data_IF_803517142630
#
_entry.id   IF_803517142630
#
_cell.length_a   1.000
_cell.length_b   1.000
_cell.length_c   1.000
_cell.angle_alpha   90.00
_cell.angle_beta   90.00
_cell.angle_gamma   90.00
#
_symmetry.space_group_name_H-M   'P 1'
#
loop_
_entity.id
_entity.type
_entity.pdbx_description
1 polymer ?
#
# COMPACT_ATOMS: atom_id res chain seq x y z
N UNK A 1 -17.09 72.19 32.13
CA UNK A 1 -17.40 71.02 32.30
C UNK A 1 -16.21 70.06 31.91
N UNK A 2 -15.15 69.35 32.55
CA UNK A 2 -14.04 68.74 32.43
C UNK A 2 -13.50 67.97 31.14
N UNK A 3 -12.24 68.18 30.24
CA UNK A 3 -11.57 67.77 29.28
C UNK A 3 -11.42 66.57 30.07
N UNK A 4 -11.92 65.52 30.50
CA UNK A 4 -11.22 64.28 30.73
C UNK A 4 -10.26 63.94 29.58
N UNK A 5 -8.63 63.57 29.68
CA UNK A 5 -7.80 63.56 29.08
C UNK A 5 -7.72 61.74 29.59
N UNK A 6 -8.02 60.70 28.45
CA UNK A 6 -7.57 59.64 28.68
C UNK A 6 -6.08 59.92 28.26
N UNK A 7 -5.31 59.10 29.59
CA UNK A 7 -4.47 58.37 29.46
C UNK A 7 -4.08 57.13 28.80
N UNK A 8 -3.50 57.66 27.37
CA UNK A 8 -3.19 56.44 26.30
C UNK A 8 -1.94 55.63 26.66
N UNK A 9 -2.14 54.55 27.72
CA UNK A 9 -0.82 54.13 28.37
C UNK A 9 -0.34 53.21 27.10
N UNK A 10 0.81 53.45 26.37
CA UNK A 10 1.97 52.94 25.22
C UNK A 10 2.39 51.43 25.71
N UNK A 11 0.95 50.97 25.94
CA UNK A 11 1.77 49.17 25.43
C UNK A 11 1.48 48.38 24.74
N UNK A 12 1.30 48.85 23.30
CA UNK A 12 0.56 48.10 21.87
C UNK A 12 1.73 47.44 21.39
N UNK A 13 2.92 47.93 21.88
CA UNK A 13 3.82 47.15 20.62
C UNK A 13 4.87 46.08 21.73
N UNK A 14 4.89 45.90 22.47
CA UNK A 14 5.32 44.39 23.23
C UNK A 14 4.19 43.55 23.24
N UNK A 15 2.43 44.01 22.91
CA UNK A 15 1.03 42.79 22.98
C UNK A 15 1.40 42.79 21.62
N UNK A 16 1.64 43.41 20.58
CA UNK A 16 1.85 42.42 19.18
C UNK A 16 2.71 41.89 19.20
N UNK A 17 3.90 42.21 19.78
CA UNK A 17 5.25 40.92 19.67
C UNK A 17 4.81 39.53 20.40
N UNK A 18 4.17 40.03 21.61
CA UNK A 18 4.16 38.82 21.96
C UNK A 18 2.59 37.70 21.31
N UNK A 19 1.74 38.44 21.10
CA UNK A 19 0.79 37.68 19.99
C UNK A 19 1.48 37.00 18.21
N UNK A 20 2.03 38.18 18.44
CA UNK A 20 3.11 37.12 16.94
C UNK A 20 3.74 36.13 17.58
N UNK A 21 4.55 36.19 18.79
CA UNK A 21 5.59 35.10 19.29
C UNK A 21 4.52 33.69 19.69
N UNK A 22 3.14 34.19 20.27
CA UNK A 22 2.04 33.01 20.83
C UNK A 22 1.57 32.23 19.29
N UNK A 23 1.55 33.23 18.37
CA UNK A 23 1.26 32.72 16.95
C UNK A 23 1.89 32.08 16.30
N UNK A 24 3.02 32.57 15.71
CA UNK A 24 4.36 31.36 15.50
C UNK A 24 4.25 30.15 16.05
N UNK A 25 4.36 30.09 17.36
CA UNK A 25 4.35 28.90 17.80
C UNK A 25 3.34 28.05 17.90
N UNK A 26 2.04 28.85 17.78
CA UNK A 26 0.91 27.86 17.02
C UNK A 26 1.03 27.37 16.00
N UNK A 27 1.03 27.83 15.10
CA UNK A 27 1.35 27.63 13.68
C UNK A 27 2.55 26.43 13.62
N UNK A 28 3.56 26.80 14.11
CA UNK A 28 4.72 25.69 13.56
C UNK A 28 4.21 24.08 14.66
N UNK A 29 3.76 24.32 16.01
CA UNK A 29 2.70 22.91 16.70
C UNK A 29 1.87 22.12 15.07
N UNK A 30 0.58 23.26 14.84
CA UNK A 30 -0.43 22.79 13.34
C UNK A 30 0.53 22.22 12.50
N UNK A 31 1.24 22.74 11.78
CA UNK A 31 2.43 22.61 10.49
C UNK A 31 2.87 20.97 11.64
N UNK A 32 3.44 20.54 12.61
CA UNK A 32 3.73 19.01 12.94
C UNK A 32 2.04 18.02 12.94
N UNK A 33 1.02 18.68 13.61
CA UNK A 33 0.09 17.75 13.11
C UNK A 33 -0.27 17.47 12.01
N UNK A 34 -0.13 18.75 10.67
CA UNK A 34 -0.42 18.38 9.84
C UNK A 34 0.54 17.42 9.08
N UNK A 35 1.85 17.89 9.06
CA UNK A 35 3.04 16.75 8.50
C UNK A 35 2.32 14.88 9.20
N UNK A 36 2.03 14.68 10.50
CA UNK A 36 1.87 13.78 10.78
C UNK A 36 0.00 12.89 10.03
N UNK A 37 0.05 13.63 10.05
CA UNK A 37 -1.49 13.59 9.43
C UNK A 37 -2.00 12.79 7.71
N UNK A 38 -0.46 13.60 7.54
CA UNK A 38 -0.28 13.25 6.23
C UNK A 38 0.34 11.88 5.93
N UNK A 39 1.16 12.04 6.65
CA UNK A 39 1.68 10.65 6.65
C UNK A 39 0.64 9.25 7.05
N UNK A 40 -0.06 9.79 7.96
CA UNK A 40 -1.06 8.53 8.54
C UNK A 40 -2.11 8.58 7.26
N UNK A 41 -2.46 9.46 6.81
CA UNK A 41 -3.39 9.27 5.16
C UNK A 41 -2.35 8.59 4.23
N UNK A 42 -1.66 8.43 4.48
CA UNK A 42 -0.69 7.97 2.71
C UNK A 42 -0.37 6.72 3.84
N UNK A 43 -0.29 5.94 4.84
CA UNK A 43 -0.42 4.75 5.08
C UNK A 43 -1.95 3.65 5.10
N UNK A 44 -2.83 4.88 5.68
CA UNK A 44 -4.38 4.14 5.05
C UNK A 44 -4.68 3.87 3.71
N UNK A 45 -4.06 4.77 3.48
CA UNK A 45 -4.43 4.81 1.85
C UNK A 45 -3.55 3.23 0.68
N UNK A 46 -2.20 3.07 1.62
CA UNK A 46 -1.59 2.08 1.06
C UNK A 46 -2.08 1.21 1.84
N UNK A 47 -2.53 0.87 3.14
CA UNK A 47 -3.80 -0.56 3.43
C UNK A 47 -4.25 -1.18 2.55
N UNK A 48 -5.01 0.00 1.94
CA UNK A 48 -6.94 0.20 1.65
C UNK A 48 -6.07 -0.22 0.21
N UNK A 49 -5.36 0.14 -0.79
CA UNK A 49 -4.58 -0.19 -1.76
C UNK A 49 -4.30 -1.78 -1.85
N UNK A 50 -3.60 -2.04 -0.66
CA UNK A 50 -2.94 -3.57 -0.78
C UNK A 50 -3.74 -4.14 -0.23
N UNK A 51 -5.21 -4.42 0.38
CA UNK A 51 -5.94 -5.38 1.27
C UNK A 51 -7.11 -5.43 -0.56
N UNK A 52 -7.19 -4.27 -1.43
CA UNK A 52 -7.78 -4.72 -2.68
C UNK A 52 -6.82 -5.69 -3.39
N UNK A 53 -5.51 -5.07 -3.50
CA UNK A 53 -4.46 -6.35 -3.92
C UNK A 53 -4.61 -7.95 -3.81
N UNK A 54 -4.70 -8.16 -2.40
CA UNK A 54 -4.50 -9.61 -1.98
C UNK A 54 -5.94 -9.98 -2.28
N UNK A 55 -7.08 -9.04 -2.46
CA UNK A 55 -8.65 -9.67 -2.44
C UNK A 55 -8.12 -10.06 -4.30
N UNK A 56 -7.81 -8.97 -5.24
CA UNK A 56 -7.91 -9.47 -6.38
C UNK A 56 -6.76 -10.71 -6.73
N UNK A 57 -5.78 -11.36 -6.09
CA UNK A 57 -4.83 -12.52 -5.63
C UNK A 57 -5.88 -13.57 -5.47
N UNK A 58 -6.45 -13.65 -4.71
CA UNK A 58 -7.56 -14.76 -4.16
C UNK A 58 -8.68 -14.47 -5.21
N UNK A 59 -8.90 -13.76 -5.66
CA UNK A 59 -10.00 -14.16 -6.74
C UNK A 59 -9.39 -14.87 -8.24
N UNK A 60 -8.28 -14.63 -8.35
CA UNK A 60 -7.45 -15.44 -9.34
C UNK A 60 -7.32 -16.28 -9.35
N UNK A 61 -6.78 -16.57 -8.16
CA UNK A 61 -6.58 -18.10 -7.56
C UNK A 61 -7.98 -18.64 -7.57
N UNK A 62 -9.16 -18.45 -7.05
CA UNK A 62 -10.26 -19.08 -7.57
C UNK A 62 -11.19 -19.23 -8.65
N UNK A 63 -10.35 -18.57 -9.69
CA UNK A 63 -10.68 -18.48 -10.89
C UNK A 63 -9.86 -19.00 -11.78
N UNK A 64 -8.96 -20.14 -11.29
CA UNK A 64 -8.28 -21.31 -12.08
C UNK A 64 -8.17 -22.49 -11.06
N UNK A 65 -9.34 -23.23 -10.94
CA UNK A 65 -9.61 -24.52 -9.96
C UNK A 65 -8.75 -26.09 -10.32
N UNK A 66 -8.02 -25.62 -11.50
CA UNK A 66 -7.74 -26.77 -12.06
C UNK A 66 -6.24 -26.50 -11.66
N UNK A 67 -5.77 -25.20 -11.33
CA UNK A 67 -4.25 -25.19 -10.95
C UNK A 67 -3.66 -26.05 -9.92
N UNK A 68 -2.42 -25.99 -9.58
CA UNK A 68 -2.10 -27.00 -8.16
C UNK A 68 -1.86 -25.55 -7.53
N UNK A 69 -2.00 -26.02 -6.24
CA UNK A 69 -1.33 -25.52 -5.20
C UNK A 69 0.29 -24.93 -4.83
N UNK A 70 0.90 -25.68 -5.60
CA UNK A 70 2.06 -25.36 -6.06
C UNK A 70 2.49 -24.38 -6.93
N UNK A 71 1.14 -24.16 -7.91
CA UNK A 71 1.54 -23.33 -9.10
C UNK A 71 1.20 -21.86 -8.81
N UNK A 72 0.51 -21.77 -7.45
CA UNK A 72 0.56 -20.26 -6.83
C UNK A 72 1.27 -20.28 -5.63
N UNK A 73 2.08 -21.12 -5.10
CA UNK A 73 3.08 -20.77 -4.38
C UNK A 73 4.56 -20.24 -4.72
N UNK A 74 4.40 -18.78 -4.10
CA UNK A 74 5.83 -18.14 -5.10
C UNK A 74 5.77 -17.47 -3.93
N UNK A 75 7.86 -16.19 -4.05
CA UNK A 75 7.28 -15.17 -3.23
C UNK A 75 8.24 -14.27 -4.06
N UNK A 76 7.82 -13.27 -4.42
CA UNK A 76 7.73 -12.30 -5.90
C UNK A 76 8.23 -10.96 -4.64
N UNK A 77 9.38 -10.17 -5.50
CA UNK A 77 9.87 -8.97 -5.09
C UNK A 77 10.23 -8.30 -6.10
N UNK A 78 10.50 -6.80 -5.76
CA UNK A 78 10.60 -5.81 -6.83
C UNK A 78 11.78 -5.99 -8.19
N UNK A 79 13.00 -6.87 -7.71
CA UNK A 79 13.56 -7.11 -8.31
C UNK A 79 13.47 -8.96 -9.33
N UNK A 80 11.97 -9.28 -8.62
CA UNK A 80 12.19 -11.05 -9.28
C UNK A 80 10.90 -10.80 -10.07
N UNK A 81 10.76 -9.87 -11.21
CA UNK A 81 9.72 -9.50 -12.22
C UNK A 81 10.06 -10.20 -13.76
N UNK A 82 10.45 -11.35 -13.51
CA UNK A 82 10.48 -12.64 -14.78
C UNK A 82 9.20 -12.34 -15.74
N UNK A 83 8.78 -11.96 -16.55
CA UNK A 83 7.61 -12.08 -17.60
C UNK A 83 7.49 -13.84 -18.30
N UNK A 84 6.39 -13.94 -17.70
CA UNK A 84 6.31 -16.00 -17.98
C UNK A 84 6.10 -15.39 -20.07
N UNK A 85 6.99 -16.90 -20.58
CA UNK A 85 6.51 -16.97 -21.80
C UNK A 85 5.40 -16.67 -22.51
N UNK A 86 4.29 -17.06 -22.30
CA UNK A 86 2.86 -17.28 -22.39
C UNK A 86 2.31 -15.96 -21.28
N UNK A 87 1.56 -15.01 -22.10
CA UNK A 87 0.76 -13.87 -21.77
C UNK A 87 -1.04 -14.29 -21.32
N UNK A 88 -1.25 -15.42 -21.35
CA UNK A 88 -2.16 -16.10 -21.22
C UNK A 88 -3.42 -15.64 -22.08
N UNK A 89 -3.32 -15.28 -23.23
CA UNK A 89 -4.61 -14.75 -23.88
C UNK A 89 -5.30 -15.76 -25.07
N UNK A 90 -4.36 -16.51 -25.09
CA UNK A 90 -5.51 -17.87 -25.66
C UNK A 90 -4.31 -19.30 -25.29
N UNK A 91 -4.79 -20.32 -25.01
CA UNK A 91 -4.60 -22.03 -24.77
C UNK A 91 -3.53 -21.70 -23.81
N UNK A 92 -3.80 -21.53 -22.28
CA UNK A 92 -2.74 -21.51 -21.35
C UNK A 92 -3.10 -23.24 -20.81
N UNK A 93 -2.05 -23.95 -19.90
CA UNK A 93 -2.31 -25.03 -19.34
C UNK A 93 -2.90 -23.91 -17.78
N UNK A 94 -3.50 -24.67 -16.53
CA UNK A 94 -3.87 -24.19 -15.30
C UNK A 94 -2.69 -23.43 -14.78
N UNK A 95 -1.24 -24.15 -14.78
CA UNK A 95 0.30 -23.54 -14.04
C UNK A 95 0.77 -22.42 -15.05
N UNK A 96 0.76 -22.61 -16.39
CA UNK A 96 1.04 -21.37 -17.31
C UNK A 96 -0.02 -19.93 -16.49
N UNK A 97 -1.28 -20.47 -16.30
CA UNK A 97 -2.20 -19.21 -16.08
C UNK A 97 -1.99 -18.87 -14.90
N UNK A 98 -1.81 -19.53 -13.37
CA UNK A 98 -0.99 -19.07 -12.35
C UNK A 98 0.33 -18.29 -12.52
N UNK A 99 0.83 -18.84 -12.95
CA UNK A 99 2.43 -17.69 -13.19
C UNK A 99 2.30 -16.58 -13.99
N UNK A 100 1.49 -16.33 -15.16
CA UNK A 100 1.00 -15.15 -15.71
C UNK A 100 -0.05 -14.24 -14.64
N UNK A 101 -0.62 -15.03 -13.80
CA UNK A 101 -2.28 -14.02 -13.00
C UNK A 101 -0.69 -13.62 -11.67
N UNK A 102 0.27 -14.57 -11.38
CA UNK A 102 1.19 -13.35 -10.15
C UNK A 102 2.24 -12.33 -10.96
N UNK A 103 2.44 -12.80 -12.21
CA UNK A 103 3.32 -11.73 -12.76
C UNK A 103 2.66 -10.24 -13.29
N UNK A 104 1.40 -10.54 -13.55
CA UNK A 104 0.54 -9.30 -13.69
C UNK A 104 -0.05 -8.18 -12.93
N UNK A 105 -0.38 -9.32 -11.81
CA UNK A 105 -0.94 -8.55 -10.77
C UNK A 105 0.36 -7.58 -10.10
N UNK A 106 1.71 -8.41 -9.46
CA UNK A 106 2.45 -7.57 -9.21
C UNK A 106 3.13 -7.21 -9.97
N UNK A 107 4.04 -7.30 -11.25
CA UNK A 107 4.63 -6.30 -11.99
C UNK A 107 4.53 -5.91 -12.90
N UNK A 108 3.18 -6.20 -13.89
CA UNK A 108 2.24 -5.24 -14.06
C UNK A 108 2.79 -5.73 -15.63
N UNK A 109 2.24 -4.94 -16.56
CA UNK A 109 2.09 -5.43 -17.90
C UNK A 109 3.09 -3.91 -18.87
N UNK A 110 3.77 -3.91 -19.44
CA UNK A 110 4.70 -2.92 -20.19
C UNK A 110 3.90 -3.34 -21.44
N UNK A 111 3.24 -2.08 -21.70
CA UNK A 111 3.07 -2.27 -23.30
C UNK A 111 3.07 -0.50 -23.53
N UNK A 112 4.11 -0.43 -24.24
CA UNK A 112 4.85 0.57 -25.15
C UNK A 112 5.48 1.81 -23.89
N UNK A 113 5.98 1.34 -23.19
CA UNK A 113 6.60 2.38 -22.04
C UNK A 113 5.45 2.78 -20.99
N UNK A 114 4.37 2.29 -21.05
CA UNK A 114 3.69 1.96 -19.82
C UNK A 114 3.12 1.32 -19.07
N UNK A 115 4.13 1.43 -17.60
CA UNK A 115 4.52 0.45 -17.09
C UNK A 115 3.54 0.69 -15.83
N UNK A 116 2.70 -0.67 -15.35
CA UNK A 116 1.34 -0.42 -14.75
C UNK A 116 1.54 -1.02 -14.04
N UNK A 117 2.82 -1.03 -12.98
CA UNK A 117 2.80 -2.37 -11.81
C UNK A 117 2.65 -1.59 -10.37
N UNK A 118 1.81 -2.83 -9.41
CA UNK A 118 1.57 -2.20 -8.33
C UNK A 118 2.92 -2.37 -7.54
N UNK A 119 3.64 -2.58 -7.94
CA UNK A 119 5.13 -2.57 -6.88
C UNK A 119 5.49 -0.62 -7.34
N UNK A 120 5.23 -0.30 -8.44
CA UNK A 120 5.79 1.14 -8.66
C UNK A 120 4.82 2.40 -7.97
N UNK A 121 3.97 1.75 -7.79
CA UNK A 121 2.33 2.68 -7.33
C UNK A 121 1.81 2.97 -5.50
N UNK A 122 2.53 1.43 -5.28
CA UNK A 122 2.05 1.22 -4.09
C UNK A 122 3.37 0.76 -3.22
N UNK A 123 4.98 1.03 -3.58
CA UNK A 123 5.78 1.14 -2.77
C UNK A 123 5.87 -0.36 -1.81
N UNK A 124 5.52 -1.75 -3.31
CA UNK A 124 5.65 -2.90 -2.21
C UNK A 124 6.50 -3.76 -2.40
N UNK A 125 6.94 -4.12 -1.30
CA UNK A 125 8.42 -4.83 -1.43
C UNK A 125 8.20 -6.20 -1.79
N UNK A 126 7.15 -7.30 -1.11
CA UNK A 126 7.36 -8.12 -1.70
C UNK A 126 5.47 -8.94 -1.84
N UNK A 127 5.40 -9.67 -2.61
CA UNK A 127 4.16 -10.38 -2.12
C UNK A 127 4.39 -12.00 -2.17
N UNK A 128 3.96 -12.69 -1.47
CA UNK A 128 4.66 -14.29 -1.02
C UNK A 128 2.94 -14.66 -1.00
N UNK A 129 3.23 -16.15 -1.61
CA UNK A 129 1.83 -16.79 -1.44
C UNK A 129 2.69 -18.13 -0.91
N UNK A 130 2.41 -18.62 0.46
CA UNK A 130 2.83 -20.19 0.85
C UNK A 130 1.18 -20.62 1.01
N UNK A 131 1.68 -22.01 1.02
CA UNK A 131 0.40 -23.17 1.75
C UNK A 131 0.47 -23.59 3.08
N UNK A 132 -0.60 -22.98 4.00
CA UNK A 132 -0.64 -23.15 5.15
C UNK A 132 -0.99 -24.26 5.59
N UNK A 133 -1.51 -24.75 5.17
CA UNK A 133 -2.78 -26.56 5.20
C UNK A 133 -2.91 -27.23 3.83
N UNK A 134 -2.91 -28.62 4.18
CA UNK A 134 -3.46 -29.63 2.69
C UNK A 134 -2.42 -29.32 1.50
N UNK A 135 -1.02 -29.03 1.76
CA UNK A 135 -0.96 -28.05 0.58
C UNK A 135 -0.64 -29.75 -0.63
N UNK A 136 -1.36 -30.50 -0.68
CA UNK A 136 -1.21 -31.91 -1.33
C UNK A 136 -2.52 -32.14 -2.05
N UNK A 137 -3.66 -31.55 -1.77
CA UNK A 137 -4.77 -31.46 -2.17
C UNK A 137 -5.59 -30.50 -2.55
N UNK A 138 -6.94 -30.23 -3.01
CA UNK A 138 -7.82 -29.23 -3.39
C UNK A 138 -8.43 -28.10 -2.38
N UNK A 139 -7.54 -29.19 -0.93
CA UNK A 139 -8.37 -28.55 0.09
C UNK A 139 -7.34 -27.70 0.96
N UNK A 140 -6.33 -27.40 -0.05
CA UNK A 140 -5.47 -26.32 0.06
C UNK A 140 -6.05 -24.93 1.10
N UNK A 141 -5.00 -24.38 2.04
CA UNK A 141 -5.06 -23.50 2.54
C UNK A 141 -4.09 -22.57 2.07
N UNK A 142 -4.17 -21.53 1.39
CA UNK A 142 -3.29 -20.88 0.80
C UNK A 142 -3.09 -19.25 1.55
N UNK A 143 -2.06 -19.12 2.12
CA UNK A 143 -2.31 -17.81 2.92
C UNK A 143 -1.10 -16.66 1.48
N UNK A 144 -1.76 -15.49 1.09
CA UNK A 144 -1.65 -14.28 0.46
C UNK A 144 -0.99 -13.39 1.45
N UNK A 145 0.32 -13.02 1.24
CA UNK A 145 1.05 -12.06 2.18
C UNK A 145 1.54 -10.81 1.24
N UNK A 146 1.41 -9.26 1.03
CA UNK A 146 1.59 -8.48 0.72
C UNK A 146 1.96 -7.49 1.86
N UNK A 147 3.53 -6.89 1.44
CA UNK A 147 4.46 -6.46 2.40
C UNK A 147 3.93 -4.74 1.52
N UNK A 148 4.10 -3.81 1.97
CA UNK A 148 4.97 -2.50 1.58
C UNK A 148 5.67 -1.95 2.58
N UNK A 149 6.44 -0.56 2.13
CA UNK A 149 7.75 -0.22 2.64
C UNK A 149 9.15 -0.72 3.41
N UNK A 150 9.79 -0.38 4.00
CA UNK A 150 10.95 -0.89 4.26
C UNK A 150 10.77 -1.72 5.37
N UNK A 151 10.52 -1.31 6.40
CA UNK A 151 9.71 -2.72 7.59
C UNK A 151 8.70 -3.81 7.35
N UNK A 152 9.24 -5.07 7.06
CA UNK A 152 8.45 -6.07 6.46
C UNK A 152 6.87 -6.65 7.82
N UNK A 153 7.91 -6.03 9.23
CA UNK A 153 7.07 -6.75 10.46
C UNK A 153 5.73 -5.69 10.57
N UNK A 154 5.77 -4.55 10.60
CA UNK A 154 5.23 -3.82 10.80
C UNK A 154 3.78 -2.82 9.55
N UNK A 155 4.31 -3.51 7.93
CA UNK A 155 3.44 -3.58 6.78
C UNK A 155 3.46 -4.68 6.21
N UNK A 156 2.57 -5.44 6.69
CA UNK A 156 2.08 -6.42 5.54
C UNK A 156 0.43 -6.47 6.04
N UNK A 157 -0.67 -7.57 4.91
CA UNK A 157 -1.82 -8.20 5.03
C UNK A 157 -1.84 -9.08 4.78
N UNK A 158 -1.72 -10.32 4.97
CA UNK A 158 -1.89 -11.70 5.03
C UNK A 158 -3.53 -12.09 4.61
N UNK A 159 -4.38 -12.75 3.72
CA UNK A 159 -5.19 -13.32 4.09
C UNK A 159 -5.11 -14.63 3.43
N UNK A 160 -5.98 -15.75 3.98
CA UNK A 160 -6.37 -17.00 3.70
C UNK A 160 -7.19 -17.34 2.95
N UNK A 161 -7.20 -17.64 1.03
CA UNK A 161 -7.45 -18.56 0.27
C UNK A 161 -7.84 -19.80 0.45
N UNK A 162 -8.97 -20.30 -0.56
CA UNK A 162 -9.19 -21.65 -0.87
C UNK A 162 -8.90 -21.82 -2.40
N UNK A 163 -8.96 -22.14 -2.98
CA UNK A 163 -8.69 -22.71 -4.14
C UNK A 163 -9.68 -23.03 -4.96
#
# INVERSE_FOLDING_TARGET
>A
MLHQRLNTAGFTLIEVVITLFIMTVGLLGLAGLQAQAIKASLDTAQRSQTAWLVSEVAERIRANPDASVSDYTATLTTTACLKPDKQCNTDCTPAQMAAYDLWDIFCGIDTQGVVAKAVDSLTLSELSIHCKKNCTNSAAHLAVSIHWGKDPNQQQITMEVRP
#
